data_IF_721849632140
#
_entry.id   IF_721849632140
#
_cell.length_a   1.000
_cell.length_b   1.000
_cell.length_c   1.000
_cell.angle_alpha   90.00
_cell.angle_beta   90.00
_cell.angle_gamma   90.00
#
_symmetry.space_group_name_H-M   'P 1'
#
loop_
_entity.id
_entity.type
_entity.pdbx_description
1 polymer ?
#
# COMPACT_ATOMS: atom_id res chain seq x y z
N UNK A 1 -16.35 37.94 -35.15
CA UNK A 1 -15.80 38.57 -34.53
C UNK A 1 -16.35 37.65 -32.69
N UNK A 2 -17.67 37.07 -33.10
CA UNK A 2 -18.31 36.24 -31.77
C UNK A 2 -17.60 34.73 -31.95
N UNK A 3 -17.31 34.18 -33.11
CA UNK A 3 -16.68 32.51 -33.33
C UNK A 3 -15.61 32.27 -32.41
N UNK A 4 -14.80 33.81 -32.16
CA UNK A 4 -13.60 33.87 -31.54
C UNK A 4 -13.86 33.61 -29.75
N UNK A 5 -14.70 34.53 -29.75
CA UNK A 5 -15.22 34.41 -27.64
C UNK A 5 -15.65 33.25 -27.48
N UNK A 6 -16.43 32.67 -28.54
CA UNK A 6 -17.38 30.97 -27.90
C UNK A 6 -16.03 30.14 -27.89
N UNK A 7 -14.81 30.53 -28.83
CA UNK A 7 -13.73 29.06 -28.88
C UNK A 7 -13.14 29.69 -27.63
N UNK A 8 -12.88 30.71 -27.20
CA UNK A 8 -12.02 30.92 -25.88
C UNK A 8 -12.17 30.90 -24.97
N UNK A 9 -13.93 31.00 -24.39
CA UNK A 9 -14.94 30.38 -23.21
C UNK A 9 -14.89 29.23 -23.05
N UNK A 10 -14.65 28.15 -24.38
CA UNK A 10 -14.98 26.69 -24.41
C UNK A 10 -13.33 26.48 -24.01
N UNK A 11 -12.37 26.76 -24.64
CA UNK A 11 -10.73 26.69 -24.55
C UNK A 11 -10.74 26.40 -22.63
N UNK A 12 -10.77 27.96 -22.17
CA UNK A 12 -10.99 28.14 -20.87
C UNK A 12 -11.83 27.06 -19.83
N UNK A 13 -13.17 27.07 -20.25
CA UNK A 13 -13.78 25.94 -19.26
C UNK A 13 -13.45 24.56 -19.20
N UNK A 14 -12.82 24.20 -20.87
CA UNK A 14 -11.86 22.65 -20.58
C UNK A 14 -10.57 23.20 -19.69
N UNK A 15 -9.93 23.72 -19.48
CA UNK A 15 -8.83 24.08 -18.85
C UNK A 15 -9.62 23.87 -17.22
N UNK A 16 -10.35 24.91 -17.04
CA UNK A 16 -10.60 24.82 -15.87
C UNK A 16 -10.80 23.75 -15.17
N UNK A 17 -11.87 22.79 -15.77
CA UNK A 17 -12.51 21.57 -15.82
C UNK A 17 -11.22 20.49 -15.32
N UNK A 18 -9.89 20.76 -16.22
CA UNK A 18 -9.39 19.35 -15.62
C UNK A 18 -8.09 19.99 -14.79
N UNK A 19 -8.26 21.43 -14.12
CA UNK A 19 -7.48 21.64 -12.96
C UNK A 19 -8.13 21.29 -12.05
N UNK A 20 -9.53 21.75 -11.94
CA UNK A 20 -10.33 20.83 -10.58
C UNK A 20 -10.32 19.57 -10.60
N UNK A 21 -10.11 18.70 -11.88
CA UNK A 21 -10.26 17.19 -11.68
C UNK A 21 -8.80 17.00 -11.06
N UNK A 22 -7.42 17.81 -11.52
CA UNK A 22 -6.35 17.89 -10.53
C UNK A 22 -6.14 18.23 -9.45
N UNK A 23 -6.67 19.05 -8.90
CA UNK A 23 -6.92 19.82 -7.42
C UNK A 23 -7.74 17.75 -6.46
N UNK A 24 -9.20 17.37 -7.29
CA UNK A 24 -9.95 16.74 -6.51
C UNK A 24 -8.89 15.61 -6.02
N UNK A 25 -8.04 15.17 -7.37
CA UNK A 25 -7.23 13.84 -7.09
C UNK A 25 -6.39 14.19 -6.26
N UNK A 26 -5.84 15.20 -5.63
CA UNK A 26 -4.54 15.73 -4.87
C UNK A 26 -5.38 15.88 -3.88
N UNK A 27 -6.64 16.26 -3.52
CA UNK A 27 -7.34 16.09 -2.09
C UNK A 27 -7.81 14.70 -1.91
N UNK A 28 -7.86 13.57 -2.95
CA UNK A 28 -8.25 12.42 -2.62
C UNK A 28 -6.93 11.35 -1.98
N UNK A 29 -6.09 11.88 -2.96
CA UNK A 29 -4.36 10.82 -2.84
C UNK A 29 -4.22 11.71 -1.01
N UNK A 30 -4.62 12.82 -0.89
CA UNK A 30 -4.37 13.44 0.44
C UNK A 30 -4.65 12.57 1.97
N UNK A 31 -6.08 12.81 1.39
CA UNK A 31 -7.60 12.02 2.32
C UNK A 31 -6.55 10.31 2.52
N UNK A 32 -6.72 9.88 1.02
CA UNK A 32 -6.36 8.23 1.16
C UNK A 32 -4.88 8.07 1.80
N UNK A 33 -3.93 8.92 1.81
CA UNK A 33 -2.40 8.60 2.50
C UNK A 33 -3.07 8.78 4.16
N UNK A 34 -3.52 9.46 4.07
CA UNK A 34 -3.62 9.98 5.61
C UNK A 34 -4.58 9.02 6.23
N UNK A 35 -5.83 8.59 5.55
CA UNK A 35 -6.58 7.41 6.17
C UNK A 35 -5.82 6.03 6.20
N UNK A 36 -4.96 5.79 5.40
CA UNK A 36 -4.46 4.77 5.68
C UNK A 36 -3.11 4.62 6.92
N UNK A 37 -2.62 5.86 6.34
CA UNK A 37 -1.26 6.32 7.86
C UNK A 37 -2.12 5.92 9.60
N UNK A 38 -3.64 6.98 9.49
CA UNK A 38 -4.06 6.21 10.55
C UNK A 38 -4.51 4.75 10.61
N UNK A 39 -5.31 4.48 10.00
CA UNK A 39 -5.58 2.88 9.97
C UNK A 39 -4.45 1.62 10.39
N UNK A 40 -3.19 2.16 9.70
CA UNK A 40 -2.09 1.34 10.28
C UNK A 40 -1.45 1.53 11.64
N UNK A 41 -1.62 2.81 11.92
CA UNK A 41 -1.42 3.41 13.50
C UNK A 41 -2.14 2.67 14.45
N UNK A 42 -3.62 3.22 14.68
CA UNK A 42 -4.30 2.19 14.90
C UNK A 42 -4.42 0.57 15.59
N UNK A 43 -3.97 -0.06 14.27
CA UNK A 43 -3.44 -1.31 14.24
C UNK A 43 -2.12 -1.97 15.47
N UNK A 44 -0.93 -0.88 14.89
CA UNK A 44 -0.01 -1.02 15.23
C UNK A 44 0.34 -0.58 16.74
N UNK A 45 -0.95 0.13 17.22
CA UNK A 45 -0.81 0.51 18.69
C UNK A 45 -1.50 -0.18 19.22
N UNK A 46 -2.39 -0.77 19.07
CA UNK A 46 -3.66 -1.93 19.90
C UNK A 46 -2.69 -3.18 19.58
N UNK A 47 -1.60 -3.35 18.73
CA UNK A 47 -1.11 -4.62 18.89
C UNK A 47 0.34 -4.90 19.99
N UNK A 48 0.63 -3.04 20.18
CA UNK A 48 1.54 -3.08 21.15
C UNK A 48 0.91 -2.92 22.46
N UNK A 49 -0.23 -2.45 22.90
CA UNK A 49 -1.09 -2.43 24.07
C UNK A 49 -0.76 -3.72 24.47
N UNK A 50 -1.41 -4.66 23.70
CA UNK A 50 -1.46 -6.20 23.93
C UNK A 50 -0.64 -6.63 24.48
N UNK A 51 0.74 -6.28 24.80
CA UNK A 51 2.05 -7.09 25.29
C UNK A 51 2.10 -6.93 26.73
N UNK A 52 1.95 -7.98 27.26
CA UNK A 52 1.92 -7.99 28.30
C UNK A 52 3.32 -6.84 29.39
N UNK A 53 2.85 -6.25 30.22
CA UNK A 53 4.07 -5.68 31.26
C UNK A 53 5.15 -6.32 32.30
N UNK A 54 4.67 -7.87 32.25
CA UNK A 54 5.16 -8.99 33.12
C UNK A 54 6.10 -10.15 33.39
N UNK A 55 6.42 -9.79 31.60
CA UNK A 55 6.25 -11.28 31.36
C UNK A 55 7.96 -12.06 30.48
N UNK A 56 9.05 -10.91 30.29
CA UNK A 56 10.25 -11.45 30.02
C UNK A 56 10.69 -9.19 30.23
N UNK A 57 12.03 -9.40 30.56
CA UNK A 57 13.02 -8.72 31.40
C UNK A 57 12.46 -7.36 29.90
N UNK A 58 12.82 -6.05 30.67
CA UNK A 58 12.53 -4.75 29.69
C UNK A 58 13.26 -4.96 28.48
N UNK A 59 14.39 -5.26 28.29
CA UNK A 59 15.32 -5.71 27.20
C UNK A 59 14.19 -6.63 26.29
N UNK A 60 13.47 -7.69 26.33
CA UNK A 60 12.83 -8.62 25.45
C UNK A 60 11.75 -7.53 24.66
N UNK A 61 11.17 -6.82 25.73
CA UNK A 61 9.51 -6.12 25.41
C UNK A 61 10.50 -5.14 24.13
N UNK A 62 11.51 -4.04 24.80
CA UNK A 62 11.57 -2.87 23.99
C UNK A 62 12.16 -3.65 22.16
N UNK A 63 13.01 -4.87 22.25
CA UNK A 63 13.19 -5.43 20.77
C UNK A 63 11.48 -5.58 20.36
N UNK A 64 10.86 -6.18 20.63
CA UNK A 64 9.69 -6.62 19.85
C UNK A 64 9.26 -5.29 19.83
N UNK A 65 8.77 -3.88 20.70
CA UNK A 65 8.16 -3.24 19.96
C UNK A 65 9.01 -2.26 19.01
N UNK A 66 10.44 -2.59 19.28
CA UNK A 66 11.31 -1.91 18.07
C UNK A 66 10.93 -2.66 16.91
N UNK A 67 11.10 -3.67 16.42
CA UNK A 67 10.18 -4.70 15.58
C UNK A 67 8.82 -4.57 14.53
N UNK A 68 8.10 -4.40 15.64
CA UNK A 68 6.65 -3.85 15.24
C UNK A 68 6.67 -2.32 14.59
N UNK A 69 7.37 -1.08 15.44
CA UNK A 69 7.99 0.33 14.55
C UNK A 69 8.28 0.23 13.63
N UNK A 70 9.51 -0.98 13.29
CA UNK A 70 9.93 -1.27 11.65
C UNK A 70 9.30 -1.84 10.57
N UNK A 71 8.75 -2.09 11.33
CA UNK A 71 7.55 -3.53 9.95
C UNK A 71 6.31 -2.29 10.43
N UNK A 72 5.52 -1.60 10.51
CA UNK A 72 4.99 -0.66 10.60
C UNK A 72 5.45 0.88 9.67
N UNK A 73 6.49 0.85 9.98
CA UNK A 73 7.07 1.90 9.09
C UNK A 73 7.18 1.52 7.49
N UNK A 74 8.05 0.17 7.37
CA UNK A 74 8.04 -0.14 6.25
C UNK A 74 6.79 -0.67 5.20
N UNK A 75 5.64 -1.15 6.08
CA UNK A 75 3.94 -1.09 5.18
C UNK A 75 3.86 0.46 4.70
N UNK A 76 3.99 1.00 5.67
CA UNK A 76 3.67 2.91 5.57
C UNK A 76 4.47 3.77 4.32
N UNK A 77 5.42 2.82 4.22
CA UNK A 77 6.04 3.43 3.04
C UNK A 77 5.91 2.74 1.87
N UNK A 78 5.66 1.66 1.81
CA UNK A 78 5.33 0.46 0.82
C UNK A 78 3.84 1.00 0.28
N UNK A 79 2.82 1.07 1.53
CA UNK A 79 1.50 1.68 0.79
C UNK A 79 1.85 3.22 0.33
N UNK A 80 2.45 4.08 0.81
CA UNK A 80 2.41 5.54 0.29
C UNK A 80 2.71 5.62 -1.23
N UNK A 81 3.80 4.34 -1.93
CA UNK A 81 4.56 4.43 -3.02
C UNK A 81 3.39 3.88 -3.93
N UNK A 82 2.93 2.64 -3.57
CA UNK A 82 1.49 2.08 -4.44
C UNK A 82 0.30 3.40 -4.60
N UNK A 83 -0.02 3.80 -4.03
CA UNK A 83 -0.91 4.81 -3.71
C UNK A 83 -0.52 6.13 -4.23
N UNK A 84 0.71 6.44 -4.27
CA UNK A 84 1.89 7.47 -5.47
C UNK A 84 1.57 7.17 -6.56
N UNK A 85 1.57 5.92 -7.14
CA UNK A 85 1.67 5.35 -8.37
C UNK A 85 0.36 5.49 -9.03
N UNK A 86 -0.82 4.48 -8.24
CA UNK A 86 -2.03 4.93 -8.63
C UNK A 86 -2.54 6.17 -8.91
N UNK A 87 -2.20 7.22 -8.22
CA UNK A 87 -2.76 8.69 -8.26
C UNK A 87 -1.98 9.80 -9.13
N UNK A 88 -0.38 8.94 -9.50
CA UNK A 88 0.40 9.39 -10.74
C UNK A 88 -0.40 9.10 -11.75
N UNK A 89 -0.73 7.65 -12.51
CA UNK A 89 -1.58 6.98 -13.24
C UNK A 89 -2.61 7.93 -13.44
N UNK A 90 -3.46 8.17 -12.51
CA UNK A 90 -4.98 9.32 -12.54
C UNK A 90 -4.48 10.62 -13.11
N UNK A 91 -3.66 11.03 -13.05
CA UNK A 91 -3.20 12.19 -13.40
C UNK A 91 -2.45 12.57 -14.42
N UNK A 92 -2.11 11.78 -15.02
CA UNK A 92 -1.41 11.75 -16.20
C UNK A 92 -2.40 11.18 -17.69
N UNK A 93 -2.99 10.18 -17.03
CA UNK A 93 -4.69 10.16 -17.59
C UNK A 93 -5.44 11.15 -18.07
N UNK A 94 -5.73 12.06 -16.88
CA UNK A 94 -6.78 13.24 -17.08
C UNK A 94 -5.90 14.36 -17.92
N UNK A 95 -4.76 14.40 -17.83
CA UNK A 95 -3.96 15.44 -18.96
C UNK A 95 -4.29 14.90 -20.43
N UNK A 96 -4.33 13.95 -20.59
CA UNK A 96 -3.84 12.89 -21.58
C UNK A 96 -3.18 12.06 -22.46
N UNK A 97 -1.97 11.92 -21.43
CA UNK A 97 -0.93 11.43 -21.32
C UNK A 97 -1.34 9.92 -21.68
N UNK A 98 -0.87 9.37 -22.65
CA UNK A 98 -1.28 7.92 -22.19
C UNK A 98 -0.44 7.17 -22.02
N UNK A 99 -0.91 6.57 -20.64
CA UNK A 99 -0.02 5.55 -19.29
C UNK A 99 -0.22 3.92 -19.86
N UNK A 100 -0.64 3.80 -20.66
CA UNK A 100 -0.61 2.13 -20.82
C UNK A 100 0.93 1.62 -21.08
N UNK A 101 2.06 2.17 -21.71
CA UNK A 101 3.03 1.70 -21.97
C UNK A 101 3.82 1.84 -20.66
N UNK A 102 3.59 2.90 -19.87
CA UNK A 102 4.01 2.94 -18.39
C UNK A 102 3.68 1.82 -17.62
N UNK A 103 2.19 1.46 -17.92
CA UNK A 103 1.49 0.38 -16.67
C UNK A 103 2.37 -1.07 -17.32
N UNK A 104 2.49 -1.28 -18.27
CA UNK A 104 3.03 -2.64 -19.32
C UNK A 104 4.21 -2.44 -18.65
N UNK A 105 5.15 -1.63 -18.35
CA UNK A 105 6.17 -1.53 -17.85
C UNK A 105 6.33 -2.15 -16.09
N UNK A 106 5.15 -1.58 -15.50
CA UNK A 106 5.62 -1.58 -14.00
C UNK A 106 4.60 -3.21 -13.93
N UNK A 107 3.92 -3.59 -15.28
CA UNK A 107 3.62 -5.08 -15.08
C UNK A 107 4.73 -5.94 -15.24
N UNK A 108 5.74 -5.74 -15.84
CA UNK A 108 7.35 -6.75 -15.77
C UNK A 108 7.99 -6.50 -14.91
N UNK A 109 7.92 -5.30 -14.13
CA UNK A 109 8.33 -5.13 -12.77
C UNK A 109 7.60 -5.67 -11.41
N UNK A 110 6.15 -6.29 -11.90
CA UNK A 110 5.33 -6.76 -10.54
C UNK A 110 5.56 -8.25 -10.93
N UNK A 111 5.78 -8.83 -12.64
CA UNK A 111 6.03 -10.26 -12.69
C UNK A 111 7.36 -10.41 -11.70
N UNK A 112 8.25 -9.75 -12.06
CA UNK A 112 9.57 -9.97 -11.17
C UNK A 112 9.77 -9.93 -9.95
N UNK A 113 9.07 -9.13 -9.03
CA UNK A 113 9.01 -8.97 -7.81
C UNK A 113 8.24 -10.53 -7.39
N UNK A 114 6.61 -10.85 -7.96
CA UNK A 114 6.15 -12.01 -8.27
C UNK A 114 6.62 -13.26 -8.28
N UNK A 115 7.71 -13.15 -8.69
CA UNK A 115 8.91 -14.53 -8.92
C UNK A 115 9.50 -14.26 -7.76
N UNK A 116 9.89 -13.49 -7.42
CA UNK A 116 11.00 -13.06 -6.33
C UNK A 116 10.29 -13.43 -4.95
N UNK A 117 9.33 -13.07 -4.65
CA UNK A 117 8.35 -13.43 -4.03
C UNK A 117 7.73 -14.73 -3.60
N UNK A 118 7.76 -15.37 -4.32
CA UNK A 118 7.03 -16.96 -4.65
C UNK A 118 7.71 -17.76 -3.51
N UNK A 119 8.69 -18.07 -3.25
CA UNK A 119 8.90 -19.27 -1.90
C UNK A 119 8.55 -18.86 -0.68
N UNK A 120 8.41 -17.20 -0.26
CA UNK A 120 7.79 -16.47 0.89
C UNK A 120 6.12 -16.77 0.48
N UNK A 121 5.84 -16.82 -0.64
CA UNK A 121 4.26 -16.95 -0.45
C UNK A 121 4.01 -18.81 -0.22
N UNK A 122 4.50 -19.26 -0.91
CA UNK A 122 4.92 -21.17 -0.75
C UNK A 122 4.16 -21.30 0.84
N UNK A 123 5.89 -20.74 1.40
CA UNK A 123 6.34 -21.41 2.75
C UNK A 123 4.81 -20.88 4.18
N UNK A 124 4.56 -19.28 3.54
CA UNK A 124 3.22 -18.75 4.52
C UNK A 124 1.69 -19.57 3.98
N UNK A 125 1.73 -20.26 2.65
CA UNK A 125 0.16 -20.97 2.53
C UNK A 125 0.51 -22.29 2.99
N UNK A 126 1.66 -23.37 2.99
CA UNK A 126 2.04 -24.23 3.58
C UNK A 126 1.81 -24.54 5.35
N UNK A 127 2.21 -22.93 5.80
CA UNK A 127 2.29 -22.65 6.99
C UNK A 127 0.59 -22.67 7.65
N UNK A 128 -0.12 -22.22 6.76
CA UNK A 128 -1.36 -21.74 7.63
C UNK A 128 -2.31 -23.63 7.06
N UNK A 129 -1.84 -24.18 5.55
CA UNK A 129 -2.42 -25.52 5.65
C UNK A 129 -2.25 -26.56 6.87
N UNK A 130 -0.74 -26.24 7.36
CA UNK A 130 -0.42 -27.11 8.31
C UNK A 130 -1.04 -26.95 9.90
N UNK A 131 -1.78 -26.02 10.02
CA UNK A 131 -2.20 -25.33 10.94
C UNK A 131 -3.92 -25.81 10.86
N UNK A 132 -4.67 -25.42 9.21
CA UNK A 132 -5.71 -26.01 9.40
C UNK A 132 -6.16 -27.64 9.30
N UNK A 133 -4.95 -28.42 8.74
CA UNK A 133 -5.31 -29.16 8.61
C UNK A 133 -4.74 -30.42 10.07
N UNK A 134 -4.82 -29.64 10.71
CA UNK A 134 -3.94 -29.80 12.32
C UNK A 134 -2.64 -31.30 12.16
N UNK A 135 -2.05 -30.98 11.55
CA UNK A 135 -1.11 -32.24 10.71
C UNK A 135 0.38 -32.64 11.79
N UNK A 136 0.41 -31.81 13.08
CA UNK A 136 1.37 -31.47 14.12
C UNK A 136 0.65 -31.32 15.31
N UNK A 137 0.59 -31.84 16.36
CA UNK A 137 -0.13 -31.21 17.58
C UNK A 137 1.42 -31.03 18.36
N UNK A 138 1.15 -30.41 19.51
CA UNK A 138 2.22 -30.26 20.79
C UNK A 138 2.66 -31.66 21.35
N UNK A 139 3.78 -32.16 20.81
CA UNK A 139 4.25 -33.43 21.88
C UNK A 139 4.19 -35.33 20.83
N UNK A 140 3.67 -34.59 19.47
CA UNK A 140 4.49 -35.40 18.49
C UNK A 140 5.73 -35.86 17.99
N UNK A 141 5.88 -36.81 17.45
CA UNK A 141 6.90 -37.13 17.16
C UNK A 141 7.24 -37.21 15.78
N UNK A 142 8.50 -35.99 15.24
CA UNK A 142 8.58 -35.90 14.13
C UNK A 142 10.25 -36.16 13.64
N UNK A 143 10.07 -36.46 12.68
CA UNK A 143 11.31 -37.33 12.16
C UNK A 143 11.52 -36.55 10.98
N UNK A 144 12.62 -35.79 11.04
CA UNK A 144 13.01 -34.69 9.55
C UNK A 144 14.09 -35.09 9.13
#
# INVERSE_FOLDING_TARGET
MLYNAEFLVQALIGHLSDIVRVIFLFALWYIASRASNKALRHVFDAAIQKIPEGSSGTIARDAIIQRLKTIRQLITQLSRVVIGLLMGFWILGSVGIGVRPIIAGIGVVGIAVSLAAQNVIRDFINGILILIEDQYNVGDWVEI
#
